data_IF_172456080321
#
_entry.id   IF_172456080321
#
_cell.length_a   1.000
_cell.length_b   1.000
_cell.length_c   1.000
_cell.angle_alpha   90.00
_cell.angle_beta   90.00
_cell.angle_gamma   90.00
#
_symmetry.space_group_name_H-M   'P 1'
#
loop_
_entity.id
_entity.type
_entity.pdbx_description
1 polymer ?
#
# COMPACT_ATOMS: atom_id res chain seq x y z
N UNK A 1 -15.76 5.86 24.71
CA UNK A 1 -14.47 6.21 24.93
C UNK A 1 -13.38 5.47 24.00
N UNK A 2 -12.35 5.96 23.21
CA UNK A 2 -11.55 5.61 22.29
C UNK A 2 -10.19 5.06 23.23
N UNK A 3 -10.68 3.44 22.37
CA UNK A 3 -9.74 2.50 23.23
C UNK A 3 -8.23 2.96 22.58
N UNK A 4 -7.33 3.53 23.38
CA UNK A 4 -6.03 3.73 22.61
C UNK A 4 -5.32 2.46 23.36
N UNK A 5 -4.11 2.19 22.71
CA UNK A 5 -3.20 1.27 23.33
C UNK A 5 -2.52 1.67 24.47
N UNK A 6 -2.23 0.56 24.88
CA UNK A 6 -1.71 0.72 26.02
C UNK A 6 0.20 1.76 26.18
N UNK A 7 0.23 1.68 25.48
CA UNK A 7 1.91 2.26 25.12
C UNK A 7 1.91 3.48 24.42
N UNK A 8 0.28 4.30 24.04
CA UNK A 8 -0.25 5.45 23.34
C UNK A 8 1.17 6.71 24.38
N UNK A 9 1.71 7.33 23.18
CA UNK A 9 2.17 8.25 23.58
C UNK A 9 1.54 9.58 23.47
N UNK A 10 0.54 10.17 22.38
CA UNK A 10 -0.17 11.56 22.38
C UNK A 10 -0.51 11.48 21.25
N UNK A 11 -1.22 12.82 21.30
CA UNK A 11 -1.33 13.77 20.02
C UNK A 11 -0.25 14.57 19.39
N UNK A 12 0.15 14.51 17.92
CA UNK A 12 1.14 15.30 17.63
C UNK A 12 0.10 16.35 16.38
N UNK A 13 0.08 17.63 16.03
CA UNK A 13 0.06 18.61 15.30
C UNK A 13 0.92 18.45 13.73
N UNK A 14 0.81 17.66 13.31
CA UNK A 14 1.86 17.59 11.68
C UNK A 14 2.76 19.09 11.26
N UNK A 15 1.77 20.04 12.09
CA UNK A 15 3.17 21.22 11.88
C UNK A 15 4.16 21.26 12.42
N UNK A 16 4.07 20.54 13.22
CA UNK A 16 5.42 20.30 14.43
C UNK A 16 6.44 19.36 13.98
N UNK A 17 6.05 18.55 12.90
CA UNK A 17 6.89 17.75 12.07
C UNK A 17 7.84 18.26 10.80
N UNK A 18 9.04 17.77 10.88
CA UNK A 18 9.49 17.68 9.77
C UNK A 18 9.53 16.93 8.41
N UNK A 19 9.86 16.99 7.08
CA UNK A 19 9.52 16.08 6.31
C UNK A 19 10.48 16.16 5.38
N UNK A 20 10.63 15.38 5.20
CA UNK A 20 11.79 15.03 4.09
C UNK A 20 11.95 13.20 3.42
N UNK A 21 12.94 13.44 2.75
CA UNK A 21 13.49 12.00 2.09
C UNK A 21 14.01 10.94 3.07
N UNK A 22 13.54 9.92 3.28
CA UNK A 22 14.61 9.18 3.97
C UNK A 22 15.28 7.30 3.18
N UNK A 23 16.15 6.76 3.58
CA UNK A 23 16.43 5.31 2.81
C UNK A 23 14.63 4.79 2.79
N UNK A 24 15.04 3.93 2.22
CA UNK A 24 13.94 2.72 1.92
C UNK A 24 14.19 1.65 3.00
N UNK A 25 15.26 1.62 3.71
CA UNK A 25 15.16 0.17 4.36
C UNK A 25 14.49 1.11 5.85
N UNK A 26 14.71 2.64 6.30
CA UNK A 26 14.07 2.39 7.06
C UNK A 26 12.45 3.08 7.15
N UNK A 27 12.03 3.21 6.08
CA UNK A 27 10.58 3.34 5.94
C UNK A 27 10.26 2.06 5.40
N UNK A 28 10.73 0.66 5.07
CA UNK A 28 10.38 -0.34 5.19
C UNK A 28 10.35 -0.68 6.45
N UNK A 29 11.40 -0.70 7.34
CA UNK A 29 10.91 -0.88 8.49
C UNK A 29 10.07 -0.60 9.46
N UNK A 30 9.69 0.72 9.14
CA UNK A 30 8.44 1.97 9.99
C UNK A 30 7.12 1.06 9.60
N UNK A 31 7.13 0.65 7.51
CA UNK A 31 5.70 -0.11 7.43
C UNK A 31 5.46 -1.54 7.99
N UNK A 32 6.73 -1.97 7.76
CA UNK A 32 6.31 -3.47 8.76
C UNK A 32 5.20 -3.48 9.87
N UNK A 33 6.34 -2.34 10.79
CA UNK A 33 5.38 -2.51 12.53
C UNK A 33 4.15 -1.16 12.30
N UNK A 34 3.60 -0.62 11.10
CA UNK A 34 2.84 0.47 11.38
C UNK A 34 1.58 0.18 9.94
N UNK A 35 1.89 -0.30 9.23
CA UNK A 35 1.08 -0.48 8.13
C UNK A 35 0.56 -1.88 7.96
N UNK A 36 -1.03 -2.01 7.96
CA UNK A 36 -1.58 -3.36 7.43
C UNK A 36 -1.10 -4.22 6.90
N UNK A 37 -0.73 -3.68 5.06
CA UNK A 37 0.21 -4.33 4.28
C UNK A 37 1.86 -4.74 4.23
N UNK A 38 2.17 -4.08 5.28
CA UNK A 38 3.93 -3.77 5.85
C UNK A 38 4.63 -3.32 3.91
N UNK A 39 5.61 -3.18 4.55
CA UNK A 39 6.58 -2.65 3.22
C UNK A 39 6.07 -2.59 1.33
N UNK A 40 6.29 -2.16 0.77
CA UNK A 40 6.73 -1.73 -0.51
C UNK A 40 7.91 -1.46 -1.55
N UNK A 41 7.72 -1.79 -2.68
CA UNK A 41 8.68 -0.94 -3.17
C UNK A 41 8.25 0.30 -3.87
N UNK A 42 8.81 1.33 -3.65
CA UNK A 42 8.96 2.81 -3.97
C UNK A 42 10.35 3.58 -4.59
N UNK A 43 9.38 4.76 -5.25
CA UNK A 43 10.58 5.42 -6.00
C UNK A 43 11.07 6.22 -4.78
N UNK A 44 10.07 7.02 -3.78
CA UNK A 44 10.17 7.92 -3.37
C UNK A 44 9.52 7.61 -2.26
N UNK A 45 10.92 7.87 -0.83
CA UNK A 45 10.32 7.17 0.31
C UNK A 45 9.95 8.84 0.83
N UNK A 46 9.03 9.16 2.00
CA UNK A 46 9.46 10.34 2.61
C UNK A 46 8.56 9.93 4.05
N UNK A 47 9.50 10.45 4.58
CA UNK A 47 9.45 10.29 6.24
C UNK A 47 9.21 11.62 6.99
N UNK A 48 8.33 11.78 8.41
CA UNK A 48 8.00 12.59 9.01
C UNK A 48 8.49 12.65 10.54
N UNK A 49 9.57 13.33 10.78
CA UNK A 49 10.14 13.34 12.13
C UNK A 49 9.37 14.21 13.27
N UNK A 50 8.72 14.37 14.32
CA UNK A 50 8.60 14.84 15.68
C UNK A 50 10.03 14.46 16.70
N UNK A 51 10.26 15.73 17.34
CA UNK A 51 11.34 15.39 18.17
C UNK A 51 12.84 14.73 17.83
N UNK A 52 12.86 14.08 16.02
CA UNK A 52 13.81 13.34 15.83
C UNK A 52 13.10 12.28 16.20
N UNK A 53 12.05 11.41 16.26
CA UNK A 53 11.87 10.08 15.90
C UNK A 53 10.52 10.24 14.77
N UNK A 54 10.68 9.19 14.14
CA UNK A 54 10.18 9.19 13.01
C UNK A 54 8.56 8.50 13.00
N UNK A 55 7.54 9.53 13.14
CA UNK A 55 6.25 9.43 13.76
C UNK A 55 5.57 8.87 11.67
N UNK A 56 5.87 9.01 11.06
CA UNK A 56 4.98 9.05 9.77
C UNK A 56 5.80 8.46 8.22
N UNK A 57 5.20 7.88 7.47
CA UNK A 57 6.21 7.95 6.13
C UNK A 57 4.79 7.15 5.44
N UNK A 58 5.53 8.31 3.63
CA UNK A 58 4.40 7.90 2.84
C UNK A 58 5.14 7.76 1.84
N UNK A 59 4.80 6.91 0.86
CA UNK A 59 5.97 6.61 -0.47
C UNK A 59 4.95 6.55 -1.89
N UNK A 60 5.68 6.94 -2.68
CA UNK A 60 5.35 7.03 -4.14
C UNK A 60 6.24 5.94 -5.21
N UNK A 61 5.63 5.67 -5.96
CA UNK A 61 6.09 5.29 -7.21
C UNK A 61 6.16 5.76 -8.35
N UNK A 62 6.79 6.31 -9.07
CA UNK A 62 6.65 6.68 -10.56
C UNK A 62 6.23 5.06 -11.38
N UNK A 63 5.35 5.57 -11.95
CA UNK A 63 4.64 4.65 -12.94
C UNK A 63 5.96 4.58 -14.12
N UNK A 64 4.95 3.23 -15.11
CA UNK A 64 5.96 2.73 -16.32
C UNK A 64 6.57 3.93 -17.25
N UNK A 65 7.21 3.01 -18.35
CA UNK A 65 7.34 4.10 -19.28
C UNK A 65 6.54 4.94 -20.04
N UNK A 66 5.04 4.23 -20.15
CA UNK A 66 4.16 4.23 -21.12
C UNK A 66 2.88 4.86 -19.98
N UNK A 67 3.21 4.82 -18.44
CA UNK A 67 1.93 5.73 -18.04
C UNK A 67 2.90 6.28 -17.14
N UNK A 68 3.11 7.50 -17.30
CA UNK A 68 3.74 8.76 -16.05
C UNK A 68 3.58 9.13 -14.94
N UNK A 69 1.82 8.07 -14.43
CA UNK A 69 1.49 8.88 -13.58
C UNK A 69 2.31 7.87 -11.97
N UNK A 70 2.23 9.04 -10.69
CA UNK A 70 2.66 8.59 -9.78
C UNK A 70 1.39 8.00 -9.27
N UNK A 71 1.62 6.97 -8.14
CA UNK A 71 1.53 6.24 -7.26
C UNK A 71 1.68 6.16 -5.97
N UNK A 72 0.57 6.86 -5.01
CA UNK A 72 0.77 6.71 -3.43
C UNK A 72 0.55 5.81 -3.41
N UNK A 73 1.92 4.81 -2.96
CA UNK A 73 1.42 3.48 -2.69
C UNK A 73 1.54 3.12 -0.88
N UNK A 74 1.89 3.63 -0.11
CA UNK A 74 1.65 3.44 1.49
C UNK A 74 1.49 5.05 1.96
N UNK A 75 0.40 5.14 3.22
CA UNK A 75 0.70 6.13 4.13
C UNK A 75 0.29 5.44 5.91
N UNK A 76 1.41 5.30 6.67
CA UNK A 76 1.13 4.90 8.11
C UNK A 76 2.03 6.30 9.17
N UNK A 77 1.24 6.18 9.98
CA UNK A 77 1.72 7.21 10.95
C UNK A 77 2.29 5.54 12.66
N UNK A 78 2.78 5.97 12.86
CA UNK A 78 3.64 5.20 14.14
C UNK A 78 2.01 4.81 15.04
N UNK A 79 1.44 3.80 15.48
CA UNK A 79 0.78 3.11 16.07
C UNK A 79 0.60 4.02 17.51
N UNK A 80 1.93 4.33 18.02
CA UNK A 80 1.67 4.97 19.11
C UNK A 80 1.48 6.31 19.12
N UNK A 81 1.02 7.15 18.28
CA UNK A 81 0.83 8.73 18.13
C UNK A 81 -0.34 8.41 17.39
N UNK A 82 -1.39 9.98 17.08
CA UNK A 82 -2.18 10.67 16.69
C UNK A 82 -1.50 11.60 16.08
N UNK A 83 -1.02 11.55 14.79
CA UNK A 83 -0.93 12.92 14.17
C UNK A 83 -1.46 13.34 12.96
N UNK A 84 -2.35 14.78 13.84
CA UNK A 84 -3.15 15.25 12.86
C UNK A 84 -3.02 16.03 11.65
N UNK A 85 -3.48 16.02 10.59
CA UNK A 85 -2.79 16.75 9.51
C UNK A 85 -2.06 16.02 8.60
N UNK A 86 -0.98 15.24 9.15
CA UNK A 86 0.40 14.47 8.32
C UNK A 86 0.14 14.16 7.20
N UNK A 87 -1.19 13.46 6.78
CA UNK A 87 -1.15 13.07 5.17
C UNK A 87 -1.25 14.06 4.09
N UNK A 88 -1.99 15.58 4.68
CA UNK A 88 -2.24 16.75 3.68
C UNK A 88 -0.56 17.09 3.84
N UNK A 89 0.01 17.10 4.96
CA UNK A 89 1.45 18.06 4.93
C UNK A 89 2.79 17.54 4.37
N UNK A 90 2.52 15.29 4.04
CA UNK A 90 3.27 15.12 3.42
C UNK A 90 2.78 15.20 2.15
N UNK A 91 1.93 14.93 1.74
CA UNK A 91 1.14 15.05 0.73
C UNK A 91 1.64 16.07 -0.33
N UNK A 92 1.42 17.30 0.32
CA UNK A 92 1.41 18.71 -0.44
C UNK A 92 3.29 18.98 -0.09
N UNK A 93 3.91 18.37 0.45
CA UNK A 93 5.63 18.48 0.54
C UNK A 93 5.74 17.19 -0.78
N UNK A 94 5.60 16.78 -0.80
CA UNK A 94 5.64 15.60 -2.52
C UNK A 94 5.13 16.68 -3.36
N UNK A 95 4.08 16.58 -3.60
CA UNK A 95 3.60 17.58 -4.84
C UNK A 95 3.96 19.20 -5.25
N UNK A 96 4.55 19.81 -4.13
CA UNK A 96 5.62 20.99 -4.58
C UNK A 96 7.26 20.45 -4.63
N UNK A 97 7.45 19.06 -4.66
CA UNK A 97 9.21 19.17 -4.54
C UNK A 97 9.35 18.48 -5.57
N UNK A 98 8.33 17.46 -6.09
CA UNK A 98 8.70 17.01 -7.15
C UNK A 98 7.43 17.29 -8.54
N UNK A 99 8.00 17.03 -9.58
CA UNK A 99 6.98 17.42 -10.87
C UNK A 99 6.18 16.47 -11.47
N UNK A 100 5.39 16.76 -10.69
CA UNK A 100 3.94 16.35 -10.21
C UNK A 100 2.60 16.48 -10.97
N UNK A 101 2.11 15.73 -12.42
CA UNK A 101 0.79 16.55 -12.81
C UNK A 101 -0.65 15.72 -12.54
N UNK A 102 -0.28 14.40 -12.37
CA UNK A 102 -1.44 13.79 -11.73
C UNK A 102 -0.64 12.44 -10.68
N UNK A 103 -1.54 11.92 -9.20
CA UNK A 103 -0.88 10.64 -8.80
C UNK A 103 -2.44 10.16 -8.31
N UNK A 104 -2.55 8.75 -8.51
CA UNK A 104 -3.38 7.76 -8.48
C UNK A 104 -2.69 6.84 -6.93
N UNK A 105 -4.39 6.71 -6.73
CA UNK A 105 -4.21 5.35 -5.41
C UNK A 105 -4.95 4.66 -4.77
N UNK A 106 -4.90 3.52 -4.24
CA UNK A 106 -5.85 2.27 -4.55
C UNK A 106 -6.02 2.31 -2.90
N UNK A 107 -7.06 1.94 -2.69
CA UNK A 107 -7.65 2.03 -0.91
C UNK A 107 -8.72 0.52 -1.21
N UNK A 108 -7.93 -0.10 -0.26
CA UNK A 108 -8.96 -1.22 0.53
C UNK A 108 -10.38 -1.27 0.97
N UNK A 109 -11.27 -1.24 0.18
CA UNK A 109 -12.42 -1.24 0.26
C UNK A 109 -13.09 -2.03 1.91
N UNK A 110 -12.48 -2.84 2.37
CA UNK A 110 -12.17 -2.96 3.97
C UNK A 110 -12.43 -2.44 4.68
N UNK A 111 -11.57 -0.98 4.81
CA UNK A 111 -11.14 0.07 5.42
C UNK A 111 -11.19 1.49 5.30
N UNK A 112 -11.57 1.60 4.13
CA UNK A 112 -11.96 2.83 3.51
C UNK A 112 -13.54 3.18 3.38
N UNK A 113 -13.94 4.20 4.34
CA UNK A 113 -15.07 4.53 3.88
C UNK A 113 -15.05 5.17 2.44
N UNK A 114 -16.40 5.34 1.58
CA UNK A 114 -16.40 6.24 -0.09
C UNK A 114 -16.60 7.86 0.69
N UNK A 115 -17.10 7.99 1.95
CA UNK A 115 -17.23 9.59 2.56
C UNK A 115 -15.98 9.61 3.71
N UNK A 116 -15.35 10.99 3.07
CA UNK A 116 -14.89 11.87 4.51
C UNK A 116 -13.54 10.77 4.74
N UNK A 117 -12.69 10.00 3.98
CA UNK A 117 -11.87 9.40 4.24
C UNK A 117 -10.29 10.34 3.85
N UNK A 118 -9.12 9.40 4.31
CA UNK A 118 -7.75 10.19 4.14
C UNK A 118 -8.05 10.85 2.68
N UNK A 119 -7.73 10.31 1.67
CA UNK A 119 -7.73 10.86 -0.17
C UNK A 119 -8.75 12.02 -0.20
N UNK A 120 -9.99 12.17 0.32
CA UNK A 120 -10.96 13.25 0.16
C UNK A 120 -9.81 14.23 0.72
N UNK A 121 -9.62 14.11 1.93
CA UNK A 121 -8.73 15.27 2.75
C UNK A 121 -7.79 16.02 2.03
N UNK A 122 -7.12 15.15 1.13
CA UNK A 122 -5.99 15.25 0.37
C UNK A 122 -5.98 15.89 -1.23
N UNK A 123 -7.41 15.74 -1.40
CA UNK A 123 -8.21 16.58 -2.36
C UNK A 123 -7.80 15.43 -3.86
N UNK A 124 -7.72 14.30 -3.97
CA UNK A 124 -8.34 13.14 -4.68
C UNK A 124 -9.61 13.15 -4.74
N UNK A 125 -10.03 12.43 -5.63
CA UNK A 125 -11.46 12.36 -6.39
C UNK A 125 -11.45 10.94 -6.52
N UNK A 126 -12.78 10.44 -5.98
CA UNK A 126 -13.38 9.00 -6.25
C UNK A 126 -12.48 8.56 -8.18
N UNK A 127 -12.62 7.71 -8.25
CA UNK A 127 -12.42 7.36 -9.88
C UNK A 127 -13.09 6.21 -10.46
N UNK A 128 -13.12 4.92 -9.96
CA UNK A 128 -13.87 3.63 -9.92
C UNK A 128 -13.41 2.40 -9.03
N UNK A 129 -14.37 1.67 -8.50
CA UNK A 129 -13.88 0.42 -7.71
C UNK A 129 -13.40 -0.82 -8.87
N UNK A 130 -12.57 -0.75 -8.28
CA UNK A 130 -11.39 -2.26 -9.18
C UNK A 130 -12.42 -3.32 -8.93
N UNK A 131 -12.44 -4.08 -10.16
CA UNK A 131 -12.89 -5.94 -9.36
C UNK A 131 -12.25 -6.46 -8.84
N UNK A 132 -12.85 -7.41 -7.81
CA UNK A 132 -12.14 -8.54 -7.05
C UNK A 132 -11.18 -8.78 -7.41
N UNK A 133 -10.46 -9.00 -6.54
CA UNK A 133 -8.59 -9.32 -7.47
C UNK A 133 -8.51 -10.81 -6.34
N UNK A 134 -7.45 -11.60 -6.39
CA UNK A 134 -7.36 -13.06 -5.66
C UNK A 134 -5.80 -13.20 -5.28
N UNK A 135 -5.16 -13.63 -3.98
CA UNK A 135 -4.05 -13.59 -3.81
C UNK A 135 -4.09 -15.23 -3.43
N UNK A 136 -2.96 -16.21 -3.72
CA UNK A 136 -3.33 -17.37 -3.36
C UNK A 136 -2.64 -17.77 -1.60
N UNK A 137 -2.95 -18.83 -1.08
CA UNK A 137 -3.02 -18.94 0.46
C UNK A 137 -2.54 -20.59 0.31
N UNK A 138 -1.16 -21.17 1.34
CA UNK A 138 -0.84 -22.52 1.16
C UNK A 138 -1.62 -23.09 2.63
N UNK A 139 -2.79 -24.00 1.88
CA UNK A 139 -3.85 -25.03 3.04
C UNK A 139 -2.96 -25.53 3.98
N UNK A 140 -1.93 -26.33 3.31
CA UNK A 140 -0.98 -27.10 3.93
C UNK A 140 0.12 -26.91 5.09
N UNK A 141 0.37 -25.04 5.12
CA UNK A 141 0.75 -24.60 6.19
C UNK A 141 -0.23 -23.33 6.81
N UNK A 142 0.50 -24.09 8.18
CA UNK A 142 0.50 -22.88 9.21
C UNK A 142 0.40 -21.26 9.35
N UNK A 143 1.51 -21.24 8.17
CA UNK A 143 1.89 -19.76 8.22
C UNK A 143 0.83 -18.93 6.69
N UNK A 144 -0.05 -17.96 7.26
CA UNK A 144 -0.94 -17.02 6.50
C UNK A 144 -0.44 -16.15 5.78
N UNK A 145 0.92 -16.79 4.74
CA UNK A 145 1.64 -16.09 3.55
C UNK A 145 0.53 -15.66 2.32
N UNK A 146 0.20 -14.48 2.17
CA UNK A 146 -0.64 -14.37 0.78
C UNK A 146 0.56 -14.62 -0.50
N UNK A 147 0.45 -15.41 -1.41
CA UNK A 147 1.28 -15.20 -2.26
C UNK A 147 0.80 -14.56 -3.59
N UNK A 148 1.22 -13.58 -4.62
CA UNK A 148 1.08 -13.07 -5.88
C UNK A 148 0.63 -13.95 -7.15
N UNK A 149 -0.54 -13.78 -7.66
CA UNK A 149 -1.08 -14.77 -8.75
C UNK A 149 -0.08 -14.79 -9.48
N UNK A 150 0.61 -13.89 -9.97
CA UNK A 150 1.65 -13.78 -11.09
C UNK A 150 2.79 -15.03 -10.81
N UNK A 151 2.99 -15.33 -9.74
CA UNK A 151 3.63 -16.54 -9.41
C UNK A 151 3.34 -17.63 -9.95
N UNK A 152 1.89 -17.94 -9.95
CA UNK A 152 1.06 -19.12 -9.95
C UNK A 152 0.09 -19.22 -11.53
N UNK A 153 0.68 -18.69 -12.66
CA UNK A 153 0.36 -18.91 -14.24
C UNK A 153 1.06 -20.26 -14.59
N UNK A 154 0.34 -21.03 -15.48
CA UNK A 154 0.66 -22.22 -15.74
C UNK A 154 1.95 -22.19 -16.27
N UNK A 155 2.49 -21.51 -17.06
CA UNK A 155 3.62 -21.27 -17.48
C UNK A 155 4.88 -21.38 -16.18
N UNK A 156 4.33 -20.88 -15.09
CA UNK A 156 5.70 -20.58 -13.72
C UNK A 156 5.28 -21.60 -13.40
N UNK A 157 4.40 -22.15 -13.02
CA UNK A 157 4.28 -23.81 -12.28
C UNK A 157 4.60 -24.75 -12.98
N UNK A 158 4.64 -24.86 -14.20
CA UNK A 158 5.20 -26.25 -15.16
C UNK A 158 6.87 -26.35 -15.14
N UNK A 159 7.24 -24.57 -15.06
CA UNK A 159 9.22 -24.26 -14.90
C UNK A 159 9.20 -24.72 -13.45
N UNK A 160 8.57 -24.37 -12.73
CA UNK A 160 8.57 -24.77 -10.89
C UNK A 160 8.64 -25.97 -10.65
N UNK A 161 8.01 -27.08 -11.31
CA UNK A 161 7.30 -27.96 -11.02
C UNK A 161 7.27 -29.50 -11.59
N UNK A 162 8.21 -29.50 -12.53
CA UNK A 162 8.16 -30.46 -13.82
C UNK A 162 7.75 -31.86 -13.95
N UNK A 163 8.09 -32.01 -12.76
CA UNK A 163 8.05 -33.44 -12.49
C UNK A 163 6.71 -33.62 -11.67
N UNK A 164 5.61 -32.92 -11.31
CA UNK A 164 4.69 -33.11 -10.80
C UNK A 164 3.35 -32.79 -11.20
N UNK A 165 3.60 -31.90 -12.09
CA UNK A 165 2.64 -30.96 -13.48
C UNK A 165 2.72 -31.59 -14.55
N UNK A 166 1.68 -31.52 -15.42
CA UNK A 166 1.34 -31.95 -16.72
C UNK A 166 0.46 -30.43 -17.09
N UNK A 167 1.02 -30.16 -18.77
CA UNK A 167 0.74 -29.52 -19.60
C UNK A 167 -0.34 -29.67 -19.97
N UNK A 168 -1.16 -30.69 -19.84
CA UNK A 168 -3.07 -30.96 -19.84
C UNK A 168 -3.67 -30.55 -18.74
N UNK A 169 -2.77 -30.21 -17.50
CA UNK A 169 -4.11 -29.97 -16.44
C UNK A 169 -3.89 -28.36 -16.47
N UNK A 170 -5.30 -27.77 -16.38
CA UNK A 170 -5.57 -26.21 -15.93
C UNK A 170 -5.11 -25.74 -14.85
N UNK A 171 -4.57 -24.40 -14.80
CA UNK A 171 -4.07 -23.92 -13.44
C UNK A 171 -4.47 -23.92 -12.47
N UNK A 172 -5.80 -24.21 -12.20
CA UNK A 172 -6.60 -24.06 -11.07
C UNK A 172 -6.44 -25.43 -10.43
N UNK A 173 -6.39 -26.62 -11.42
CA UNK A 173 -5.68 -28.11 -10.88
C UNK A 173 -4.52 -28.19 -10.38
N UNK A 174 -3.51 -27.29 -10.80
CA UNK A 174 -1.82 -27.17 -10.84
C UNK A 174 -1.92 -26.73 -9.40
N UNK A 175 -2.68 -25.54 -9.13
CA UNK A 175 -2.19 -25.15 -8.11
C UNK A 175 -3.26 -25.57 -6.74
N UNK A 176 -4.31 -26.67 -6.67
CA UNK A 176 -4.90 -27.19 -5.87
C UNK A 176 -3.48 -28.63 -5.72
N UNK A 177 -3.34 -29.46 -6.71
CA UNK A 177 -2.23 -30.25 -6.59
C UNK A 177 -0.96 -29.75 -5.94
N UNK A 178 -0.70 -28.74 -5.80
CA UNK A 178 0.25 -27.55 -5.09
C UNK A 178 -0.69 -27.87 -3.79
N UNK A 179 -1.28 -28.12 -2.93
CA UNK A 179 -1.99 -27.56 -1.77
C UNK A 179 -2.21 -25.87 -1.46
N UNK A 180 -2.41 -25.18 -2.43
CA UNK A 180 -3.02 -23.73 -2.61
C UNK A 180 -4.27 -23.34 -2.72
N UNK A 181 -4.90 -22.46 -2.30
CA UNK A 181 -6.08 -22.14 -2.78
C UNK A 181 -6.43 -20.23 -2.99
N UNK A 182 -7.17 -20.13 -3.33
CA UNK A 182 -7.88 -18.48 -3.80
C UNK A 182 -8.14 -18.00 -2.69
N UNK A 183 -8.06 -16.42 -2.12
CA UNK A 183 -8.73 -15.84 -0.97
C UNK A 183 -8.83 -14.48 -1.78
N UNK A 184 -9.93 -14.41 -2.05
CA UNK A 184 -9.99 -13.35 -2.69
C UNK A 184 -10.39 -11.50 -2.11
N UNK A 185 -10.26 -10.92 -2.51
CA UNK A 185 -10.66 -9.61 -1.98
C UNK A 185 -11.54 -8.45 -2.55
N UNK A 186 -12.09 -7.81 -1.92
CA UNK A 186 -13.73 -7.12 -2.20
C UNK A 186 -13.20 -5.95 -3.11
N UNK A 187 -12.60 -6.10 -4.40
CA UNK A 187 -11.51 -5.03 -5.10
C UNK A 187 -11.12 -3.57 -4.05
N UNK A 188 -10.79 -2.59 -4.55
CA UNK A 188 -10.06 -1.48 -4.68
C UNK A 188 -10.64 -0.68 -5.57
N UNK A 189 -10.99 0.83 -4.23
CA UNK A 189 -10.95 2.05 -4.50
C UNK A 189 -10.31 2.98 -5.50
N UNK A 190 -10.30 3.14 -6.27
CA UNK A 190 -9.19 4.21 -7.35
C UNK A 190 -9.24 5.13 -7.33
N UNK A 191 -8.47 6.03 -6.33
CA UNK A 191 -8.67 7.83 -6.35
C UNK A 191 -7.22 8.19 -7.31
N UNK A 192 -7.99 9.15 -7.72
CA UNK A 192 -7.03 10.36 -8.52
C UNK A 192 -7.01 11.75 -8.16
N UNK A 193 -5.79 12.24 -8.02
CA UNK A 193 -5.44 13.03 -7.59
C UNK A 193 -4.85 13.80 -9.25
N UNK A 194 -5.28 15.34 -9.22
CA UNK A 194 -4.81 16.25 -10.47
C UNK A 194 -4.30 17.57 -10.14
N UNK A 195 -3.05 18.25 -10.46
CA UNK A 195 -2.85 19.54 -10.51
C UNK A 195 -3.83 20.72 -10.50
N UNK A 196 -4.43 20.79 -9.80
CA UNK A 196 -5.10 22.35 -9.68
C UNK A 196 -4.50 23.16 -11.37
N UNK A 197 -5.50 23.52 -11.81
CA UNK A 197 -5.10 24.74 -12.90
C UNK A 197 -4.91 26.01 -11.98
N UNK A 198 -3.64 26.68 -12.63
CA UNK A 198 -3.15 27.63 -12.17
C UNK A 198 -4.27 28.93 -12.42
#
# INVERSE_FOLDING_TARGET
>A
GENFPSDFVGLIDARKCKIGEIYSHCANEFMKNNHIQGECNSTIYLGATYNDVLVGVMTFKNGTLTNREWELTRFATDIHYIVRGLGSKMFNYFTKHYNVNNVISFADRRWTSSLNNLYSKMGFEFCHITPPSYKYLSINNANTKLYNKFGFRKQVLLRKHPDILSPEMTETEMVKKLGYDRIWDCGLIKYIWKKPEE
#
